data_IF_505360227613
#
_entry.id   IF_505360227613
#
_cell.length_a   1.000
_cell.length_b   1.000
_cell.length_c   1.000
_cell.angle_alpha   90.00
_cell.angle_beta   90.00
_cell.angle_gamma   90.00
#
_symmetry.space_group_name_H-M   'P 1'
#
loop_
_entity.id
_entity.type
_entity.pdbx_description
1 polymer ?
#
# COMPACT_ATOMS: atom_id res chain seq x y z
N UNK A 1 -0.30 -22.24 7.05
CA UNK A 1 0.51 -20.64 6.78
C UNK A 1 -0.51 -19.62 7.02
N UNK A 2 -0.72 -18.66 7.91
CA UNK A 2 -1.32 -18.14 8.67
C UNK A 2 -0.60 -16.20 7.55
N UNK A 3 -1.15 -15.64 6.84
CA UNK A 3 -1.19 -14.53 5.78
C UNK A 3 -2.01 -13.26 7.04
N UNK A 4 -1.87 -12.57 7.15
CA UNK A 4 -2.24 -11.21 7.04
C UNK A 4 -2.28 -10.25 5.83
N UNK A 5 -3.69 -9.89 5.90
CA UNK A 5 -3.67 -8.63 4.81
C UNK A 5 -4.16 -7.09 5.11
N UNK A 6 -3.18 -6.53 4.37
CA UNK A 6 -3.82 -5.51 5.12
C UNK A 6 -4.04 -4.08 3.55
N UNK A 7 -4.86 -3.31 3.36
CA UNK A 7 -5.11 -2.26 2.08
C UNK A 7 -5.75 -1.11 2.91
N UNK A 8 -6.00 -0.16 2.36
CA UNK A 8 -6.53 1.00 1.82
C UNK A 8 -5.51 1.78 3.74
N UNK A 9 -4.65 1.50 4.02
CA UNK A 9 -4.12 2.39 4.98
C UNK A 9 -4.25 4.00 5.14
N UNK A 10 -4.13 4.49 4.23
CA UNK A 10 -4.26 5.73 3.73
C UNK A 10 -3.82 6.60 4.96
N UNK A 11 -2.30 6.60 4.92
CA UNK A 11 -1.30 7.47 6.10
C UNK A 11 -1.69 7.28 7.29
N UNK A 12 -2.94 6.08 7.94
CA UNK A 12 -3.36 6.05 9.10
C UNK A 12 -2.53 5.33 9.62
N UNK A 13 -1.31 5.84 9.87
CA UNK A 13 -0.16 5.22 11.05
C UNK A 13 -0.14 4.58 12.59
N UNK A 14 -1.27 5.13 12.88
CA UNK A 14 -1.73 4.75 14.19
C UNK A 14 -2.20 3.28 14.22
N UNK A 15 -2.91 3.25 13.07
CA UNK A 15 -3.94 1.90 12.54
C UNK A 15 -3.39 0.86 11.98
N UNK A 16 -2.03 1.11 11.41
CA UNK A 16 -1.08 0.44 10.61
C UNK A 16 -0.20 -0.27 11.81
N UNK A 17 0.17 0.45 12.88
CA UNK A 17 1.06 0.00 13.40
C UNK A 17 0.40 -0.76 14.74
N UNK A 18 -0.55 -0.53 15.24
CA UNK A 18 -1.70 -0.91 15.67
C UNK A 18 -2.00 -2.65 15.31
N UNK A 19 -2.48 -3.17 14.19
CA UNK A 19 -2.79 -4.24 13.63
C UNK A 19 -1.79 -4.87 13.69
N UNK A 20 -0.14 -3.98 13.00
CA UNK A 20 0.93 -5.06 13.00
C UNK A 20 1.50 -5.54 14.29
N UNK A 21 1.11 -4.69 15.20
CA UNK A 21 1.61 -5.34 16.94
C UNK A 21 0.30 -6.27 17.44
N UNK A 22 -0.65 -6.15 16.73
CA UNK A 22 -2.02 -7.10 17.48
C UNK A 22 -1.72 -8.43 16.48
N UNK A 23 -0.68 -8.68 15.32
CA UNK A 23 -0.61 -9.75 14.65
C UNK A 23 1.04 -10.31 14.63
N UNK A 24 1.35 -10.41 15.41
CA UNK A 24 3.01 -11.02 16.07
C UNK A 24 3.05 -12.42 15.51
N UNK A 25 1.89 -12.86 15.27
CA UNK A 25 2.15 -14.62 14.59
C UNK A 25 1.59 -15.23 13.64
N UNK A 26 2.01 -13.97 12.50
CA UNK A 26 1.63 -14.83 11.24
C UNK A 26 2.61 -15.00 10.46
N UNK A 27 2.85 -15.65 9.66
CA UNK A 27 3.88 -16.54 8.84
C UNK A 27 4.94 -15.34 7.12
N UNK A 28 3.10 -14.68 6.97
CA UNK A 28 3.61 -13.28 6.20
C UNK A 28 2.47 -12.08 6.32
N UNK A 29 2.69 -10.98 5.99
CA UNK A 29 2.54 -10.04 5.63
C UNK A 29 1.81 -9.18 4.08
N UNK A 30 0.72 -9.19 3.73
CA UNK A 30 0.81 -8.68 2.87
C UNK A 30 -0.25 -7.37 2.31
N UNK A 31 0.44 -6.32 1.73
CA UNK A 31 -0.31 -5.41 1.71
C UNK A 31 -0.91 -5.36 0.13
N UNK A 32 -2.05 -4.48 0.17
CA UNK A 32 -2.99 -4.31 -1.08
C UNK A 32 -3.18 -2.93 -1.58
N UNK A 33 -1.92 -2.00 -1.34
CA UNK A 33 -1.56 -0.58 -1.59
C UNK A 33 -2.48 0.38 -0.71
N UNK A 34 -2.55 1.41 -1.30
CA UNK A 34 -3.44 2.95 -0.89
C UNK A 34 -2.65 3.03 0.48
N UNK A 35 -1.28 3.25 0.68
CA UNK A 35 -0.46 2.90 1.77
C UNK A 35 -0.70 4.74 2.11
N UNK A 36 -0.59 5.47 1.27
CA UNK A 36 -0.92 7.07 1.33
C UNK A 36 -1.66 7.78 1.20
N UNK A 37 -1.91 8.75 1.41
CA UNK A 37 -3.13 9.87 0.86
C UNK A 37 -4.29 10.12 1.85
N UNK A 38 -5.21 10.81 2.17
CA UNK A 38 -6.05 10.85 2.95
C UNK A 38 -5.25 11.36 5.01
N UNK A 39 -4.31 10.57 5.36
CA UNK A 39 -3.68 10.67 7.02
C UNK A 39 -2.56 11.40 6.64
N UNK A 40 -2.46 11.76 7.88
CA UNK A 40 -0.71 12.87 7.81
C UNK A 40 0.05 12.52 8.09
N UNK A 41 0.48 10.76 7.83
CA UNK A 41 1.50 10.00 8.27
C UNK A 41 2.35 9.20 6.89
N UNK A 42 2.02 9.65 5.95
CA UNK A 42 2.63 8.86 4.43
C UNK A 42 3.56 8.69 4.63
N UNK A 43 5.12 8.84 4.81
CA UNK A 43 5.95 8.58 5.14
C UNK A 43 6.39 7.49 6.23
N UNK A 44 5.91 7.72 7.09
CA UNK A 44 6.04 6.87 8.33
C UNK A 44 5.42 5.30 8.20
N UNK A 45 4.19 5.04 7.11
CA UNK A 45 3.38 4.22 6.84
C UNK A 45 4.24 3.25 5.72
N UNK A 46 4.71 3.70 5.06
CA UNK A 46 5.47 3.77 3.97
C UNK A 46 6.78 2.99 4.39
N UNK A 47 7.50 3.03 5.78
CA UNK A 47 8.66 2.78 6.26
C UNK A 47 8.03 1.73 6.62
N UNK A 48 7.17 1.74 7.82
CA UNK A 48 6.35 0.39 8.17
C UNK A 48 6.17 -0.70 7.40
N UNK A 49 5.42 -0.47 6.04
CA UNK A 49 4.76 -1.48 4.54
C UNK A 49 6.15 -1.97 4.62
N UNK A 50 7.33 -1.22 3.84
CA UNK A 50 8.87 -1.48 3.47
C UNK A 50 9.44 -2.45 4.69
N UNK A 51 9.14 -2.34 6.07
CA UNK A 51 9.71 -2.94 6.80
C UNK A 51 8.73 -4.46 7.53
N UNK A 52 8.05 -4.06 7.47
CA UNK A 52 6.96 -5.33 7.79
C UNK A 52 6.25 -5.84 6.56
N UNK A 53 5.69 -5.82 5.84
CA UNK A 53 5.32 -6.31 4.82
C UNK A 53 5.95 -7.24 3.62
N UNK A 54 5.91 -8.57 3.11
CA UNK A 54 6.42 -9.66 2.16
C UNK A 54 6.10 -9.67 1.12
N UNK A 55 4.77 -8.82 0.96
CA UNK A 55 4.27 -8.75 -0.29
C UNK A 55 3.35 -7.28 -0.58
N UNK A 56 4.06 -6.53 -1.51
CA UNK A 56 3.17 -5.34 -1.71
C UNK A 56 2.73 -5.35 -2.81
N UNK A 57 1.56 -4.83 -3.60
CA UNK A 57 1.15 -4.15 -4.84
C UNK A 57 0.52 -2.60 -4.85
N UNK A 58 1.03 -2.08 -5.30
CA UNK A 58 0.77 -0.63 -5.30
C UNK A 58 -0.87 0.01 -5.87
N UNK A 59 -1.41 0.96 -4.88
CA UNK A 59 -2.78 0.98 -4.98
C UNK A 59 -2.85 2.16 -5.73
N UNK A 60 -4.15 2.77 -6.19
CA UNK A 60 -4.05 4.04 -7.44
C UNK A 60 -3.58 5.27 -6.95
N UNK A 61 -3.67 5.20 -4.91
CA UNK A 61 -3.50 6.66 -4.43
C UNK A 61 -2.19 6.67 -4.52
N UNK A 62 -1.40 5.44 -4.05
CA UNK A 62 0.14 5.69 -3.91
C UNK A 62 0.63 5.79 -5.18
N UNK A 63 0.48 5.48 -6.61
CA UNK A 63 0.92 6.35 -7.62
C UNK A 63 0.62 7.19 -8.30
N UNK A 64 -0.80 8.27 -7.35
CA UNK A 64 -1.17 9.39 -7.97
C UNK A 64 0.18 10.23 -6.89
N UNK A 65 0.11 10.15 -6.35
CA UNK A 65 1.11 10.51 -4.73
C UNK A 65 2.29 10.44 -5.37
N UNK A 66 2.71 9.39 -5.71
CA UNK A 66 4.05 9.24 -6.30
C UNK A 66 4.85 10.09 -7.28
N UNK A 67 3.21 10.60 -8.44
CA UNK A 67 3.47 11.08 -9.42
C UNK A 67 3.02 12.73 -9.27
N UNK A 68 2.88 12.88 -8.13
CA UNK A 68 2.29 14.23 -8.24
C UNK A 68 1.31 14.75 -8.70
N UNK A 69 0.53 13.50 -8.91
CA UNK A 69 -1.27 13.57 -9.85
C UNK A 69 -2.08 13.22 -9.26
N UNK A 70 -3.15 14.39 -8.98
CA UNK A 70 -4.02 14.25 -8.16
C UNK A 70 -4.83 12.68 -8.81
N UNK A 71 -5.75 12.47 -8.06
CA UNK A 71 -7.20 11.55 -8.46
C UNK A 71 -7.85 12.53 -8.90
N UNK A 72 -9.19 12.60 -9.87
CA UNK A 72 -9.87 13.78 -9.94
C UNK A 72 -10.78 13.29 -9.34
N UNK A 73 -11.46 14.68 -8.86
CA UNK A 73 -12.12 14.94 -7.77
C UNK A 73 -11.72 15.58 -6.12
N UNK A 74 -10.45 14.83 -5.98
CA UNK A 74 -9.93 15.10 -4.48
C UNK A 74 -9.03 16.27 -4.38
N UNK A 75 -9.30 17.72 -3.95
CA UNK A 75 -9.44 19.02 -3.16
C UNK A 75 -8.27 18.57 -2.15
N UNK A 76 -7.84 17.41 -1.65
CA UNK A 76 -6.21 17.24 -0.69
C UNK A 76 -5.03 17.47 -1.24
N UNK A 77 -4.76 18.48 -2.39
CA UNK A 77 -3.30 18.93 -2.77
C UNK A 77 -2.42 19.58 -1.97
N UNK A 78 -3.05 19.73 -0.57
CA UNK A 78 -2.45 20.38 0.43
C UNK A 78 -1.66 18.89 1.28
N UNK A 79 -1.63 17.54 0.72
CA UNK A 79 -1.05 17.07 1.42
C UNK A 79 -0.09 16.28 0.70
N UNK A 80 0.15 17.00 -0.75
CA UNK A 80 1.82 16.70 -1.27
C UNK A 80 2.78 16.05 -1.21
N UNK A 81 3.60 15.30 -1.74
CA UNK A 81 5.08 14.65 -1.03
C UNK A 81 6.07 15.58 -0.82
N UNK A 82 5.93 17.11 -0.82
CA UNK A 82 7.13 18.12 -0.23
C UNK A 82 7.29 17.78 0.71
N UNK A 83 7.35 16.38 1.84
CA UNK A 83 7.41 16.10 3.51
C UNK A 83 7.96 14.44 2.73
N UNK A 84 7.55 14.02 1.57
CA UNK A 84 8.39 12.80 1.54
C UNK A 84 9.39 12.17 1.02
N UNK A 85 10.52 11.81 1.17
CA UNK A 85 11.81 11.41 0.68
C UNK A 85 11.66 10.78 -0.69
N UNK A 86 12.25 11.17 -1.68
CA UNK A 86 12.58 10.45 -2.85
C UNK A 86 12.80 9.28 -2.69
N UNK A 87 13.34 8.26 -1.92
CA UNK A 87 13.26 6.63 -1.71
C UNK A 87 12.04 6.37 -1.56
N UNK A 88 11.08 7.10 -0.63
CA UNK A 88 9.82 6.52 -0.69
C UNK A 88 8.88 7.01 -1.83
N UNK A 89 9.33 7.86 -2.93
CA UNK A 89 8.30 8.02 -3.73
C UNK A 89 8.92 6.74 -4.96
N UNK A 90 10.32 6.67 -4.80
CA UNK A 90 10.70 6.04 -6.23
C UNK A 90 10.17 4.57 -5.21
N UNK A 91 10.23 4.21 -3.74
CA UNK A 91 9.43 3.13 -3.81
C UNK A 91 8.24 2.29 -4.13
N UNK A 92 7.51 3.43 -3.83
CA UNK A 92 5.81 3.36 -4.62
C UNK A 92 6.14 3.22 -6.01
N UNK A 93 6.74 4.19 -6.54
CA UNK A 93 6.84 4.13 -7.90
C UNK A 93 7.47 2.91 -8.52
N UNK A 94 8.04 1.84 -8.19
CA UNK A 94 8.45 0.35 -8.26
C UNK A 94 7.49 -0.83 -7.79
N UNK A 95 6.54 -0.06 -7.42
CA UNK A 95 5.86 -1.21 -6.76
C UNK A 95 5.12 -1.95 -7.82
N UNK A 96 4.73 -3.29 -7.91
CA UNK A 96 3.81 -4.17 -8.39
C UNK A 96 2.41 -3.75 -8.96
N UNK A 97 1.69 -3.75 -9.58
CA UNK A 97 0.03 -3.45 -9.89
C UNK A 97 -0.69 -4.66 -9.67
N UNK A 98 0.17 -6.13 -9.86
CA UNK A 98 -0.22 -7.31 -9.80
C UNK A 98 0.94 -8.45 -9.44
N UNK A 99 0.85 -9.11 -8.42
CA UNK A 99 1.33 -10.18 -8.15
C UNK A 99 0.38 -11.57 -8.57
N UNK A 100 1.31 -12.71 -8.43
CA UNK A 100 0.48 -13.87 -8.33
C UNK A 100 1.79 -14.90 -7.44
N UNK A 101 1.00 -15.37 -6.53
CA UNK A 101 1.52 -16.20 -5.41
C UNK A 101 1.37 -17.55 -5.51
N UNK A 102 1.92 -18.60 -5.12
CA UNK A 102 1.56 -19.93 -4.68
C UNK A 102 2.10 -19.91 -3.16
N UNK A 103 1.27 -20.90 -2.16
CA UNK A 103 1.16 -20.67 -1.12
C UNK A 103 0.38 -22.58 -0.41
N UNK A 104 0.98 -23.17 0.04
CA UNK A 104 0.24 -24.33 0.56
C UNK A 104 -0.37 -25.05 -0.72
N UNK A 105 -0.40 -24.96 -1.78
CA UNK A 105 -0.46 -25.29 -3.26
C UNK A 105 -1.83 -24.84 -3.86
N UNK A 106 -1.99 -23.55 -3.05
CA UNK A 106 -3.00 -22.62 -3.07
C UNK A 106 -2.39 -21.16 -4.18
N UNK A 107 -3.29 -21.02 -5.27
CA UNK A 107 -2.72 -19.53 -6.36
C UNK A 107 -3.59 -18.70 -5.63
N UNK A 108 -2.80 -17.55 -5.19
CA UNK A 108 -3.46 -16.05 -4.93
C UNK A 108 -2.97 -14.96 -6.18
N UNK A 109 -3.83 -14.15 -6.27
CA UNK A 109 -3.77 -13.30 -7.42
C UNK A 109 -3.85 -12.23 -7.03
N UNK A 110 -3.03 -11.00 -6.41
CA UNK A 110 -2.54 -9.82 -5.14
C UNK A 110 -3.02 -8.71 -6.29
N UNK A 111 -3.93 -7.42 -6.63
CA UNK A 111 -4.39 -5.99 -6.93
C UNK A 111 -4.68 -5.67 -6.49
N UNK A 112 -4.88 -4.00 -6.49
CA UNK A 112 -5.65 -3.45 -5.26
C UNK A 112 -7.15 -3.05 -6.02
N UNK A 113 -7.30 -2.96 -6.98
CA UNK A 113 -8.73 -2.50 -7.80
C UNK A 113 -9.51 -4.21 -7.80
N UNK A 114 -9.12 -4.77 -9.31
CA UNK A 114 -9.81 -6.02 -9.35
C UNK A 114 -8.91 -6.55 -10.69
N UNK A 115 -8.62 -7.78 -10.98
CA UNK A 115 -7.90 -8.14 -11.90
C UNK A 115 -8.24 -7.92 -13.74
N UNK A 116 -9.32 -7.61 -13.82
CA UNK A 116 -9.34 -6.51 -15.00
C UNK A 116 -9.02 -5.03 -15.01
N UNK A 117 -8.85 -4.77 -13.91
CA UNK A 117 -8.15 -3.14 -13.78
C UNK A 117 -7.67 -2.96 -11.97
N UNK A 118 -6.39 -3.23 -12.08
CA UNK A 118 -5.66 -3.32 -11.19
C UNK A 118 -5.62 -2.30 -9.96
N UNK A 119 -6.22 -0.99 -10.48
CA UNK A 119 -5.82 0.30 -9.43
C UNK A 119 -7.10 0.10 -9.25
N UNK A 120 -7.98 0.86 -9.93
CA UNK A 120 -9.68 1.09 -9.56
C UNK A 120 -10.26 0.29 -9.81
N UNK A 121 -10.58 -0.96 -9.85
CA UNK A 121 -11.45 -2.18 -9.99
C UNK A 121 -12.52 -1.56 -10.52
N UNK A 122 -12.79 -0.48 -11.54
CA UNK A 122 -14.17 0.04 -12.85
C UNK A 122 -13.41 -0.79 -14.14
#
# INVERSE_FOLDING_TARGET
>A
MKILVVADIHANYRALKATLDAFDNVDEVWCLGDIVEYGPMPSACIDLVRQHCDQVVVGNHDLSFAKCQPQADDDWTVWFPHNTSINNLDYLNNLPTLLTLERDGISYCLVHGSPSNHLTGR
#
